data_IF_220319566490
#
_entry.id   IF_220319566490
#
_cell.length_a   1.000
_cell.length_b   1.000
_cell.length_c   1.000
_cell.angle_alpha   90.00
_cell.angle_beta   90.00
_cell.angle_gamma   90.00
#
_symmetry.space_group_name_H-M   'P 1'
#
loop_
_entity.id
_entity.type
_entity.pdbx_description
1 polymer ?
#
# COMPACT_ATOMS: atom_id res chain seq x y z
N UNK A 1 -7.50 16.34 -21.87
CA UNK A 1 -8.87 15.49 -20.92
C UNK A 1 -7.96 15.44 -19.72
N UNK A 2 -8.92 15.12 -18.42
CA UNK A 2 -8.56 15.51 -17.16
C UNK A 2 -8.23 14.05 -17.35
N UNK A 3 -6.81 13.96 -16.30
CA UNK A 3 -6.01 12.62 -16.11
C UNK A 3 -7.29 11.92 -14.29
N UNK A 4 -7.55 10.71 -15.11
CA UNK A 4 -8.61 9.89 -14.12
C UNK A 4 -8.43 9.59 -13.02
N UNK A 5 -8.97 10.26 -11.68
CA UNK A 5 -7.42 10.14 -10.24
C UNK A 5 -8.51 8.42 -10.24
N UNK A 6 -7.44 7.46 -9.88
CA UNK A 6 -7.87 6.16 -9.60
C UNK A 6 -8.50 6.52 -8.04
N UNK A 7 -7.73 7.29 -7.22
CA UNK A 7 -7.53 7.16 -5.86
C UNK A 7 -9.10 8.30 -5.35
N UNK A 8 -10.44 8.54 -6.17
CA UNK A 8 -10.93 9.22 -5.66
C UNK A 8 -12.12 8.61 -5.52
N UNK A 9 -11.67 7.05 -6.01
CA UNK A 9 -13.02 6.70 -6.17
C UNK A 9 -13.60 5.45 -4.82
N UNK A 10 -15.24 5.72 -4.69
CA UNK A 10 -15.67 5.75 -3.58
C UNK A 10 -14.70 3.69 -2.71
N UNK A 11 -14.54 3.04 -4.25
CA UNK A 11 -14.10 1.45 -3.50
C UNK A 11 -12.44 1.38 -3.13
N UNK A 12 -12.20 2.43 -3.69
CA UNK A 12 -10.75 2.40 -3.41
C UNK A 12 -10.15 3.02 -1.98
N UNK A 13 -9.11 2.66 -1.40
CA UNK A 13 -8.92 2.71 -0.04
C UNK A 13 -7.83 3.82 -0.27
N UNK A 14 -7.69 4.32 0.93
CA UNK A 14 -6.04 5.35 0.92
C UNK A 14 -4.71 4.13 1.38
N UNK A 15 -4.39 4.70 0.40
CA UNK A 15 -2.91 3.85 0.28
C UNK A 15 -1.53 4.70 0.89
N UNK A 16 -1.08 4.72 2.14
CA UNK A 16 0.23 5.18 2.46
C UNK A 16 1.65 4.33 2.54
N UNK A 17 2.78 4.95 1.67
CA UNK A 17 3.84 4.45 2.02
C UNK A 17 4.56 4.59 3.92
N UNK A 18 4.80 3.32 4.24
CA UNK A 18 5.22 3.41 5.41
C UNK A 18 7.17 3.54 4.92
N UNK A 19 7.58 4.40 6.10
CA UNK A 19 8.92 4.65 6.35
C UNK A 19 9.90 3.77 6.67
N UNK A 20 10.93 3.47 6.45
CA UNK A 20 11.77 2.42 6.60
C UNK A 20 12.09 2.16 8.27
N UNK A 21 11.86 3.07 8.82
CA UNK A 21 12.44 3.10 10.31
C UNK A 21 11.36 2.35 11.19
N UNK A 22 9.80 2.65 10.47
CA UNK A 22 8.48 1.97 11.14
C UNK A 22 8.05 0.50 10.42
N UNK A 23 8.80 0.26 9.64
CA UNK A 23 8.72 -1.09 8.49
C UNK A 23 8.99 -2.29 9.73
N UNK A 24 10.03 -1.80 10.56
CA UNK A 24 10.41 -3.25 11.51
C UNK A 24 9.45 -3.09 12.81
N UNK A 25 9.17 -1.84 13.25
CA UNK A 25 8.19 -1.83 14.61
C UNK A 25 7.17 -2.43 14.17
N UNK A 26 6.38 -1.97 13.09
CA UNK A 26 4.99 -2.80 12.09
C UNK A 26 5.01 -4.17 11.67
N UNK A 27 6.11 -4.74 11.60
CA UNK A 27 6.24 -6.24 11.40
C UNK A 27 6.46 -6.89 12.70
N UNK A 28 7.35 -6.32 13.89
CA UNK A 28 7.52 -6.77 15.27
C UNK A 28 6.04 -6.64 15.89
N UNK A 29 5.45 -6.08 16.12
CA UNK A 29 3.81 -5.64 16.61
C UNK A 29 3.09 -6.72 15.75
N UNK A 30 2.58 -7.05 14.46
CA UNK A 30 1.90 -8.04 13.80
C UNK A 30 2.65 -9.45 13.67
N UNK A 31 3.92 -9.67 14.55
CA UNK A 31 4.64 -11.20 14.61
C UNK A 31 4.36 -11.66 12.84
N UNK A 32 5.02 -10.69 11.93
CA UNK A 32 4.95 -11.84 10.72
C UNK A 32 5.81 -10.89 9.89
N UNK A 33 6.38 -11.90 9.33
CA UNK A 33 7.51 -11.23 8.28
C UNK A 33 7.20 -10.81 7.08
N UNK A 34 7.82 -10.06 6.24
CA UNK A 34 7.38 -9.07 5.16
C UNK A 34 6.95 -9.88 4.10
N UNK A 35 7.45 -11.21 3.92
CA UNK A 35 7.23 -12.49 3.05
C UNK A 35 5.53 -12.55 3.13
N UNK A 36 5.67 -12.85 4.41
CA UNK A 36 3.77 -13.37 4.64
C UNK A 36 2.82 -12.63 4.74
N UNK A 37 3.19 -11.28 4.15
CA UNK A 37 2.49 -10.20 3.86
C UNK A 37 1.85 -9.90 2.64
N UNK A 38 -0.12 -9.79 2.05
CA UNK A 38 -0.34 -9.90 1.34
C UNK A 38 0.77 -9.36 -0.35
N UNK A 39 1.05 -9.72 -1.50
CA UNK A 39 2.15 -8.59 -2.11
C UNK A 39 0.96 -8.15 -2.98
N UNK A 40 1.95 -6.66 -3.47
CA UNK A 40 1.17 -5.86 -4.69
C UNK A 40 2.26 -5.81 -5.49
N UNK A 41 1.89 -5.65 -6.75
CA UNK A 41 2.93 -5.30 -8.08
C UNK A 41 3.12 -4.17 -7.96
N UNK A 42 4.46 -3.57 -8.48
CA UNK A 42 4.38 -2.50 -8.88
C UNK A 42 4.18 -1.65 -9.67
N UNK A 43 3.82 -2.40 -10.67
CA UNK A 43 2.28 -2.18 -12.02
C UNK A 43 1.13 -2.11 -11.75
N UNK A 44 1.04 -2.31 -10.15
CA UNK A 44 -0.47 -1.99 -10.12
C UNK A 44 -0.97 -0.42 -10.04
N UNK A 45 -2.53 0.24 -10.54
CA UNK A 45 -2.65 1.44 -10.64
C UNK A 45 -2.42 2.43 -9.77
N UNK A 46 -2.75 1.83 -8.50
CA UNK A 46 -2.87 2.39 -6.94
C UNK A 46 -1.76 3.05 -6.35
N UNK A 47 -0.42 1.89 -6.67
CA UNK A 47 0.60 2.35 -6.60
C UNK A 47 1.12 3.20 -7.76
N UNK A 48 1.20 3.03 -8.75
CA UNK A 48 1.51 4.22 -9.73
C UNK A 48 1.28 5.81 -9.27
N UNK A 49 -0.14 5.62 -8.92
CA UNK A 49 -0.92 6.95 -8.86
C UNK A 49 -0.39 8.07 -6.99
N UNK A 50 0.17 6.60 -6.52
CA UNK A 50 1.09 6.78 -5.43
C UNK A 50 2.83 7.74 -5.65
N UNK A 51 2.78 6.77 -6.21
CA UNK A 51 4.21 7.14 -6.75
C UNK A 51 4.61 8.70 -7.51
N UNK A 52 3.49 8.98 -8.08
CA UNK A 52 2.63 9.88 -8.55
C UNK A 52 2.82 10.99 -7.72
N UNK A 53 2.40 10.70 -7.00
CA UNK A 53 1.37 11.83 -5.75
C UNK A 53 3.03 12.21 -4.94
N UNK A 54 4.02 11.24 -4.67
CA UNK A 54 4.50 11.32 -3.47
C UNK A 54 6.35 11.90 -4.52
N UNK A 55 6.07 11.72 -5.61
CA UNK A 55 6.87 12.23 -6.89
C UNK A 55 8.30 11.33 -6.52
N UNK A 56 8.04 10.59 -6.02
CA UNK A 56 9.11 9.00 -5.31
C UNK A 56 8.73 7.54 -6.29
N UNK A 57 9.70 6.85 -6.37
CA UNK A 57 9.71 5.77 -7.23
C UNK A 57 9.69 4.56 -5.82
N UNK A 58 8.72 3.62 -5.50
CA UNK A 58 8.96 2.77 -4.77
C UNK A 58 9.16 1.63 -4.67
N UNK A 59 10.41 1.57 -4.06
CA UNK A 59 11.26 0.10 -4.60
C UNK A 59 10.65 -0.89 -4.29
N UNK A 60 11.12 -1.99 -4.47
CA UNK A 60 10.70 -3.52 -4.05
C UNK A 60 10.80 -3.71 -2.63
N UNK A 61 9.85 -4.86 -1.98
CA UNK A 61 9.96 -5.38 -0.72
C UNK A 61 9.73 -3.99 0.40
N UNK A 62 8.98 -2.62 -0.04
CA UNK A 62 8.18 -1.28 0.78
C UNK A 62 6.74 -2.29 1.44
N UNK A 63 6.51 -2.00 2.10
CA UNK A 63 5.46 -1.90 3.17
C UNK A 63 4.46 -0.88 3.17
N UNK A 64 3.26 -0.92 2.26
CA UNK A 64 2.30 -0.14 2.22
C UNK A 64 1.00 -0.43 3.11
N UNK A 65 1.15 0.89 3.88
CA UNK A 65 -0.29 1.17 4.68
C UNK A 65 -1.78 1.58 3.76
N UNK A 66 -3.01 0.22 4.04
CA UNK A 66 -3.72 0.79 3.36
C UNK A 66 -5.36 1.20 4.45
N UNK A 67 -5.65 2.23 4.47
CA UNK A 67 -6.70 2.53 5.48
C UNK A 67 -8.07 2.39 4.23
N UNK A 68 -9.16 1.43 4.98
CA UNK A 68 -9.86 0.92 4.38
C UNK A 68 -11.16 1.24 5.18
N UNK A 69 -12.41 1.35 4.49
CA UNK A 69 -13.13 1.77 5.16
C UNK A 69 -14.13 0.19 5.86
N UNK A 70 -14.29 -0.31 6.65
CA UNK A 70 -14.88 -1.41 7.18
C UNK A 70 -16.73 -1.39 7.33
N UNK A 71 -17.29 -1.84 6.83
CA UNK A 71 -18.47 -1.91 7.60
C UNK A 71 -19.09 -2.43 8.97
N UNK A 72 -18.05 -3.12 9.53
CA UNK A 72 -18.27 -3.66 10.89
C UNK A 72 -17.77 -2.85 11.78
N UNK A 73 -16.35 -2.34 11.11
CA UNK A 73 -15.05 -2.14 12.31
C UNK A 73 -14.97 -0.50 12.30
N UNK A 74 -15.67 0.05 11.22
CA UNK A 74 -15.66 1.71 10.46
C UNK A 74 -14.23 1.81 9.82
N UNK A 75 -12.95 1.26 10.55
CA UNK A 75 -11.91 2.26 9.82
C UNK A 75 -10.68 0.56 10.16
N UNK A 76 -9.99 -0.27 9.09
CA UNK A 76 -9.01 -1.28 9.18
C UNK A 76 -7.85 -0.72 8.63
N UNK A 77 -6.71 -1.21 8.92
CA UNK A 77 -5.23 -0.84 8.69
C UNK A 77 -4.68 -2.22 8.13
N UNK A 78 -4.35 -1.99 6.75
CA UNK A 78 -4.11 -3.18 6.53
C UNK A 78 -2.85 -2.89 5.90
N UNK A 79 -1.54 -4.31 5.65
CA UNK A 79 -0.62 -4.10 5.28
C UNK A 79 -0.11 -4.92 4.08
N UNK A 80 0.83 -4.53 3.02
CA UNK A 80 1.06 -5.07 1.65
C UNK A 80 2.21 -4.97 1.87
N UNK A 81 3.44 -5.79 0.82
CA UNK A 81 4.72 -5.83 0.20
C UNK A 81 4.61 -5.84 -1.14
N UNK A 82 5.56 -4.69 -1.58
CA UNK A 82 5.53 -4.68 -2.97
C UNK A 82 6.46 -5.57 -3.93
N UNK A 83 5.88 -5.95 -4.75
CA UNK A 83 6.72 -7.19 -5.53
C UNK A 83 6.77 -6.48 -6.99
N UNK A 84 8.14 -6.74 -7.61
CA UNK A 84 8.34 -6.61 -8.99
C UNK A 84 7.91 -7.89 -10.22
N UNK A 85 6.87 -8.04 -10.27
CA UNK A 85 6.19 -9.01 -11.21
C UNK A 85 4.93 -9.88 -11.01
N UNK A 86 4.38 -10.28 -11.78
CA UNK A 86 2.53 -10.98 -11.30
C UNK A 86 3.03 -12.84 -10.98
N UNK A 87 2.96 -12.63 -9.88
CA UNK A 87 2.39 -14.35 -9.96
C UNK A 87 0.76 -14.63 -10.41
#
# INVERSE_FOLDING_TARGET
MSKFNVLEHEIVPEHHLVPVEDEDKILSELKTTKEALPKISLTDPAIRALEEALNTKIGENRIIKIIRKSPTAGYYEYYRVTVKGVF
#
